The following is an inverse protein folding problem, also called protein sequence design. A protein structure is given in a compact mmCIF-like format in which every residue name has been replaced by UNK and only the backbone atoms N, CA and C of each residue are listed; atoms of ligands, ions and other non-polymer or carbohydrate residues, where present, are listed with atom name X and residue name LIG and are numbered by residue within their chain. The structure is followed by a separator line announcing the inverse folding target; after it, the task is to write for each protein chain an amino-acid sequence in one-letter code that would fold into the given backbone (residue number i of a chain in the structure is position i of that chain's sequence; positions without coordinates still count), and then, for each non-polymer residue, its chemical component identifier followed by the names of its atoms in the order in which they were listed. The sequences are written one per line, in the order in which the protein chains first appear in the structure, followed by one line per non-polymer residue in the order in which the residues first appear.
data_IF_556449889212
#
_entry.id   IF_556449889212
#
_cell.length_a   1.000
_cell.length_b   1.000
_cell.length_c   1.000
_cell.angle_alpha   90.00
_cell.angle_beta   90.00
_cell.angle_gamma   90.00
#
_symmetry.space_group_name_H-M   'P 1'
#
loop_
_entity.id
_entity.type
_entity.pdbx_description
1 polymer ?
#
# COMPACT_ATOMS: atom_id res chain seq x y z
N UNK A 1 -5.47 11.63 20.08
CA UNK A 1 -4.35 11.34 20.67
C UNK A 1 -4.69 10.20 21.64
N UNK A 2 -5.92 10.14 22.39
CA UNK A 2 -6.16 9.26 23.63
C UNK A 2 -5.54 7.85 23.22
N UNK A 3 -6.63 7.18 21.96
CA UNK A 3 -6.01 5.75 21.54
C UNK A 3 -4.45 5.53 20.92
N UNK A 4 -3.85 6.46 20.46
CA UNK A 4 -2.19 6.02 20.43
C UNK A 4 -1.69 5.95 21.72
N UNK A 5 -1.68 6.89 22.93
CA UNK A 5 -1.20 7.10 24.20
C UNK A 5 -1.88 5.29 24.52
N UNK A 6 -3.00 4.99 24.64
CA UNK A 6 -3.09 3.74 25.42
C UNK A 6 -2.30 2.36 24.49
N UNK A 7 -2.00 2.46 23.13
CA UNK A 7 -0.99 1.54 22.71
C UNK A 7 0.52 1.94 23.17
N UNK A 8 0.49 3.67 23.12
CA UNK A 8 1.83 3.19 23.80
C UNK A 8 2.30 3.46 25.35
N UNK A 9 1.25 3.47 25.97
CA UNK A 9 1.24 3.22 27.33
C UNK A 9 1.59 1.75 27.77
N UNK A 10 0.57 0.55 27.12
CA UNK A 10 1.04 -1.13 26.98
C UNK A 10 2.79 -0.92 26.95
N UNK A 11 3.27 -0.46 26.34
CA UNK A 11 5.11 -0.54 25.51
C UNK A 11 5.37 0.13 26.24
N UNK A 12 5.22 0.69 27.11
CA UNK A 12 6.13 1.66 28.19
C UNK A 12 6.65 2.97 28.14
N UNK A 13 6.27 3.81 27.00
CA UNK A 13 6.54 4.20 25.89
C UNK A 13 5.76 6.28 26.30
N UNK A 14 6.49 6.98 26.11
CA UNK A 14 5.95 8.26 26.71
C UNK A 14 4.85 8.54 26.34
N UNK A 15 3.88 9.14 26.83
CA UNK A 15 2.46 9.52 25.54
C UNK A 15 2.97 10.96 24.98
N UNK A 16 2.07 11.22 23.52
CA UNK A 16 2.28 12.04 23.38
C UNK A 16 0.91 12.93 23.57
N UNK A 17 1.91 14.62 23.31
CA UNK A 17 0.97 15.70 23.78
C UNK A 17 -0.02 15.92 22.19
N UNK A 18 -0.92 16.93 22.43
CA UNK A 18 -1.79 17.55 20.93
C UNK A 18 -2.18 16.75 20.19
N UNK A 19 -2.48 17.16 18.95
CA UNK A 19 -3.62 16.52 18.50
C UNK A 19 -2.84 15.35 17.41
N UNK A 20 -3.99 14.25 16.81
CA UNK A 20 -2.96 13.49 16.50
C UNK A 20 -3.18 13.47 14.55
N UNK A 21 -2.42 13.92 14.22
CA UNK A 21 -2.29 13.81 12.46
C UNK A 21 -2.29 12.57 12.26
N UNK A 22 -2.18 12.70 10.57
CA UNK A 22 -2.14 11.33 9.93
C UNK A 22 -0.41 10.90 10.17
N UNK A 23 0.45 12.07 10.28
CA UNK A 23 2.06 11.62 10.37
C UNK A 23 2.11 10.60 11.66
N UNK A 24 1.73 11.16 13.03
CA UNK A 24 1.44 10.65 14.07
C UNK A 24 0.97 9.52 14.25
N UNK A 25 -0.17 9.21 13.74
CA UNK A 25 -0.76 7.84 13.26
C UNK A 25 -0.16 6.99 12.73
N UNK A 26 0.65 7.43 11.23
CA UNK A 26 1.66 6.60 10.26
C UNK A 26 3.07 6.19 11.22
N UNK A 27 3.50 7.36 12.14
CA UNK A 27 4.72 6.92 12.98
C UNK A 27 4.24 5.76 13.87
N UNK A 28 3.46 5.77 14.67
CA UNK A 28 2.93 5.21 15.56
C UNK A 28 2.73 3.51 15.18
N UNK A 29 2.02 3.06 14.08
CA UNK A 29 1.52 2.27 13.51
C UNK A 29 3.17 1.79 12.71
N UNK A 30 4.13 2.76 12.13
CA UNK A 30 5.39 2.23 11.92
C UNK A 30 6.14 1.15 13.10
N UNK A 31 6.26 1.71 14.46
CA UNK A 31 6.88 1.35 15.13
C UNK A 31 6.08 -0.02 16.42
N UNK A 32 4.69 0.16 15.86
CA UNK A 32 3.94 -1.14 16.58
C UNK A 32 3.67 -2.23 15.91
N UNK A 33 3.92 -2.06 14.53
CA UNK A 33 3.52 -2.86 13.35
C UNK A 33 5.17 -3.32 12.72
N UNK A 34 6.20 -3.02 13.38
CA UNK A 34 7.38 -3.19 12.78
C UNK A 34 7.63 -4.79 12.13
N UNK A 35 8.22 -5.09 11.20
CA UNK A 35 8.51 -6.47 10.70
C UNK A 35 6.91 -7.01 9.92
N UNK A 36 6.02 -6.17 9.79
CA UNK A 36 4.30 -6.55 9.70
C UNK A 36 4.21 -6.73 7.99
N UNK A 37 5.07 -5.83 7.84
CA UNK A 37 5.16 -5.86 6.46
C UNK A 37 4.25 -4.89 5.47
N UNK A 38 3.45 -3.99 6.36
CA UNK A 38 2.29 -3.28 6.15
C UNK A 38 2.88 -1.77 5.86
N UNK A 39 3.91 -1.21 5.95
CA UNK A 39 4.09 -0.10 5.84
C UNK A 39 3.75 0.25 4.48
N UNK A 40 4.02 -0.48 3.50
CA UNK A 40 4.20 0.12 2.14
C UNK A 40 2.28 0.20 2.01
N UNK A 41 1.93 -0.37 2.38
CA UNK A 41 0.60 -0.81 1.92
C UNK A 41 -0.11 0.59 2.91
N UNK A 42 0.27 1.42 4.09
CA UNK A 42 -0.10 2.73 4.99
C UNK A 42 0.50 3.68 4.31
N UNK A 43 1.82 4.15 3.55
CA UNK A 43 2.10 5.05 2.52
C UNK A 43 1.33 5.27 1.48
N UNK A 44 1.35 3.67 0.84
CA UNK A 44 0.11 3.96 -0.16
C UNK A 44 -0.64 5.05 -0.46
N UNK A 45 -1.85 3.96 0.66
CA UNK A 45 -3.35 4.48 0.93
C UNK A 45 -3.25 6.10 1.67
N UNK A 46 -2.25 6.19 2.01
CA UNK A 46 -2.11 7.68 2.78
C UNK A 46 -1.56 8.61 1.83
N UNK A 47 -0.83 8.32 0.28
CA UNK A 47 -0.09 9.50 -0.64
C UNK A 47 1.13 9.67 -0.16
N UNK A 48 1.58 8.84 0.80
CA UNK A 48 2.74 9.45 1.53
C UNK A 48 3.89 8.31 0.40
N UNK A 49 3.53 7.75 -0.19
CA UNK A 49 4.75 6.73 -1.06
C UNK A 49 5.10 7.77 -2.05
N UNK A 50 6.05 8.50 -1.70
CA UNK A 50 6.64 9.11 -2.67
C UNK A 50 8.45 8.91 -2.74
N UNK A 51 9.10 9.44 -3.54
CA UNK A 51 10.33 9.51 -3.39
C UNK A 51 10.62 10.54 -2.43
N UNK A 52 10.50 11.61 -2.29
CA UNK A 52 10.51 12.61 -1.33
C UNK A 52 10.58 12.36 0.03
N UNK A 53 9.29 12.07 0.32
CA UNK A 53 9.06 11.32 2.04
C UNK A 53 10.24 10.39 2.20
N UNK A 54 10.19 9.32 1.38
CA UNK A 54 10.77 8.59 1.79
C UNK A 54 12.60 9.05 2.07
N UNK A 55 12.89 9.88 1.06
CA UNK A 55 13.85 10.20 1.23
C UNK A 55 14.46 11.34 2.97
N UNK A 56 13.39 11.47 3.13
CA UNK A 56 13.56 12.02 4.38
C UNK A 56 13.24 11.27 5.53
N UNK A 57 12.45 10.45 5.31
CA UNK A 57 11.91 9.21 6.36
C UNK A 57 13.21 8.24 6.56
N UNK A 58 13.88 7.62 5.36
CA UNK A 58 14.49 6.51 5.16
C UNK A 58 15.38 6.84 3.99
N UNK A 59 16.66 7.20 4.15
CA UNK A 59 17.14 7.80 2.66
C UNK A 59 17.94 6.21 2.18
N UNK A 60 17.86 5.25 2.60
CA UNK A 60 18.91 4.30 2.50
C UNK A 60 17.83 3.57 1.47
N UNK A 61 16.71 3.70 1.40
CA UNK A 61 15.40 3.24 0.85
C UNK A 61 14.82 4.41 -0.15
N UNK A 62 14.72 5.62 0.11
CA UNK A 62 14.66 6.48 -0.59
C UNK A 62 15.17 6.57 -2.01
N UNK A 63 16.74 6.61 -1.89
CA UNK A 63 17.68 6.63 -3.18
C UNK A 63 17.33 5.85 -4.10
N UNK A 64 16.32 4.69 -4.20
CA UNK A 64 16.13 3.61 -5.52
C UNK A 64 14.57 3.51 -5.15
N UNK A 65 14.15 4.81 -4.52
CA UNK A 65 12.82 4.36 -5.27
C UNK A 65 12.39 5.27 -6.23
N UNK A 66 11.88 4.86 -7.39
CA UNK A 66 11.46 4.92 -8.76
C UNK A 66 10.05 5.12 -8.58
N UNK A 67 9.04 6.65 -8.85
CA UNK A 67 8.32 6.91 -8.69
C UNK A 67 7.36 6.07 -9.91
N UNK A 68 5.94 5.64 -10.03
CA UNK A 68 5.58 4.83 -11.27
C UNK A 68 5.78 3.63 -11.35
N UNK A 69 7.37 3.17 -10.86
CA UNK A 69 7.69 1.62 -10.89
C UNK A 69 7.51 0.97 -9.58
N UNK A 70 8.00 1.53 -8.41
CA UNK A 70 8.21 0.90 -7.23
C UNK A 70 6.60 1.07 -6.15
N UNK A 71 5.53 1.65 -6.80
CA UNK A 71 4.34 2.15 -6.31
C UNK A 71 3.20 0.78 -6.47
N UNK A 72 3.81 -0.15 -7.64
CA UNK A 72 3.36 -0.73 -8.10
C UNK A 72 3.49 -2.14 -7.88
N UNK A 73 3.17 -3.41 -7.38
CA UNK A 73 3.82 -4.59 -6.92
C UNK A 73 3.77 -5.40 -7.84
N UNK A 74 5.11 -5.56 -8.32
CA UNK A 74 4.71 -6.85 -10.31
C UNK A 74 3.84 -8.24 -9.49
N UNK A 75 3.03 -8.26 -10.16
CA UNK A 75 2.25 -9.93 -10.20
C UNK A 75 3.55 -11.09 -11.05
N UNK A 76 4.06 -11.98 -10.19
CA UNK A 76 4.37 -12.97 -10.30
C UNK A 76 3.90 -14.12 -12.12
N UNK A 77 4.89 -13.83 -12.51
CA UNK A 77 4.91 -15.05 -13.97
C UNK A 77 4.75 -15.85 -13.63
N UNK A 78 4.57 -16.85 -12.49
CA UNK A 78 4.05 -17.85 -12.68
C UNK A 78 2.33 -17.66 -12.32
N UNK A 79 1.93 -16.74 -11.72
CA UNK A 79 0.68 -16.49 -11.76
C UNK A 79 -0.17 -16.26 -12.98
N UNK A 80 0.69 -15.28 -13.37
CA UNK A 80 0.18 -14.81 -14.81
C UNK A 80 0.12 -16.13 -15.60
N UNK A 81 1.21 -17.10 -15.83
CA UNK A 81 0.98 -18.20 -16.55
C UNK A 81 -0.43 -18.96 -16.17
N UNK A 82 -0.80 -19.24 -14.99
CA UNK A 82 -1.87 -19.74 -14.78
C UNK A 82 -3.38 -19.23 -14.79
N UNK A 83 -2.90 -18.14 -14.84
CA UNK A 83 -4.19 -16.44 -15.39
C UNK A 83 -4.30 -16.38 -16.84
N UNK A 84 -3.29 -16.76 -17.55
CA UNK A 84 -3.53 -16.30 -18.90
C UNK A 84 -4.24 -17.30 -19.75
N UNK A 85 -4.44 -18.58 -19.28
CA UNK A 85 -5.46 -19.36 -19.97
C UNK A 85 -6.83 -19.14 -19.41
N UNK A 86 -7.16 -18.86 -18.58
CA UNK A 86 -8.41 -18.65 -17.63
C UNK A 86 -8.92 -17.36 -18.37
N UNK A 87 -7.52 -16.16 -18.37
CA UNK A 87 -8.74 -14.91 -19.17
C UNK A 87 -8.80 -15.13 -20.59
N UNK A 88 -8.23 -15.83 -21.33
CA UNK A 88 -8.51 -15.75 -22.90
C UNK A 88 -9.74 -16.10 -22.97
N UNK A 89 -10.28 -17.60 -22.02
CA UNK A 89 -11.41 -17.63 -22.00
C UNK A 89 -12.95 -16.82 -21.85
N UNK A 90 -12.33 -15.92 -20.65
CA UNK A 90 -13.40 -15.04 -20.33
C UNK A 90 -13.53 -13.77 -21.39
N UNK A 91 -12.28 -13.40 -21.83
CA UNK A 91 -12.04 -12.37 -22.67
C UNK A 91 -12.90 -12.49 -23.99
N UNK A 92 -12.75 -13.92 -24.40
CA UNK A 92 -13.40 -14.32 -25.34
C UNK A 92 -15.33 -14.30 -25.44
N UNK A 93 -15.82 -14.87 -23.75
CA UNK A 93 -16.67 -14.36 -23.49
C UNK A 93 -17.49 -12.98 -23.27
N UNK A 94 -16.56 -12.38 -22.98
CA UNK A 94 -16.92 -11.16 -22.78
C UNK A 94 -17.23 -10.37 -24.07
N UNK A 95 -16.35 -10.44 -25.29
CA UNK A 95 -16.58 -10.02 -26.53
C UNK A 95 -17.75 -10.48 -27.09
N UNK A 96 -18.40 -11.80 -26.84
CA UNK A 96 -19.25 -12.22 -27.07
C UNK A 96 -20.68 -11.39 -26.54
N UNK A 97 -20.84 -10.94 -25.38
CA UNK A 97 -21.44 -10.49 -24.62
C UNK A 97 -21.77 -8.86 -24.98
N UNK A 98 -20.85 -8.50 -25.55
CA UNK A 98 -20.71 -7.05 -26.20
C UNK A 98 -20.94 -6.54 -27.40
N UNK A 99 -21.04 -7.88 -28.17
CA UNK A 99 -21.49 -7.66 -30.18
C UNK A 99 -22.74 -7.95 -29.53
N UNK A 100 -23.47 -8.92 -28.74
CA UNK A 100 -24.41 -9.29 -28.69
C UNK A 100 -25.65 -7.91 -28.07
N UNK A 101 -25.28 -6.88 -27.43
CA UNK A 101 -25.39 -6.03 -26.46
C UNK A 101 -25.47 -4.68 -27.42
N UNK A 102 -25.04 -4.92 -28.83
CA UNK A 102 -25.00 -3.20 -29.32
C UNK A 102 -25.73 -3.48 -30.56
N UNK A 103 -27.46 -2.84 -30.46
CA UNK A 103 -28.19 -3.09 -31.27
C UNK A 103 -29.68 -3.92 -30.86
N UNK A 104 -29.96 -2.99 -30.05
CA UNK A 104 -31.14 -2.80 -30.19
C UNK A 104 -32.18 -1.55 -29.72
#
# INVERSE_FOLDING_TARGET
MQYINMVRQRAGAKPLSGVATVQTVLDERARELCGEYVRFYDLKRTGKLTSAYLNETNPDVGQYFIEGKHEVRPISTIFFGKFRRRWRLLSESWVLVVKNRVWM
#
